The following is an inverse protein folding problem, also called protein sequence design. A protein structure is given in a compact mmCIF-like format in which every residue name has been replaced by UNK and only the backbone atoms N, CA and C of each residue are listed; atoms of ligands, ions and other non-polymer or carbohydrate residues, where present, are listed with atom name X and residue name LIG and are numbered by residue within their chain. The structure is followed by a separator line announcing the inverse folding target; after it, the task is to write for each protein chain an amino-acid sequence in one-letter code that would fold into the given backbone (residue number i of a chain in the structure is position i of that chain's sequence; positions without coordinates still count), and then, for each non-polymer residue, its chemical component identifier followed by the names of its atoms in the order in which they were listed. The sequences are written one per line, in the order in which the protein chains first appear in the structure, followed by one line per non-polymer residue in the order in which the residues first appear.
data_IF_847437257344
#
_entry.id   IF_847437257344
#
_cell.length_a   1.000
_cell.length_b   1.000
_cell.length_c   1.000
_cell.angle_alpha   90.00
_cell.angle_beta   90.00
_cell.angle_gamma   90.00
#
_symmetry.space_group_name_H-M   'P 1'
#
loop_
_entity.id
_entity.type
_entity.pdbx_description
1 polymer ?
#
# COMPACT_ATOMS: atom_id res chain seq x y z
N UNK A 1 -8.39 -9.51 12.23
CA UNK A 1 -7.63 -8.90 10.73
C UNK A 1 -8.23 -9.91 9.71
N UNK A 2 -7.77 -11.38 9.87
CA UNK A 2 -8.92 -11.82 9.02
C UNK A 2 -10.18 -11.58 8.22
N UNK A 3 -11.03 -10.83 8.58
CA UNK A 3 -12.25 -10.13 8.22
C UNK A 3 -12.08 -9.54 7.28
N UNK A 4 -11.11 -8.57 7.04
CA UNK A 4 -10.54 -7.46 6.08
C UNK A 4 -10.11 -8.17 4.68
N UNK A 5 -10.94 -8.28 3.95
CA UNK A 5 -10.29 -8.46 1.93
C UNK A 5 -8.88 -7.71 1.88
N UNK A 6 -8.90 -6.31 2.25
CA UNK A 6 -7.89 -6.15 2.08
C UNK A 6 -6.25 -6.26 2.89
N UNK A 7 -6.44 -6.66 3.44
CA UNK A 7 -5.43 -7.28 4.32
C UNK A 7 -5.17 -9.45 4.50
N UNK A 8 -6.07 -9.79 4.13
CA UNK A 8 -5.99 -10.87 4.01
C UNK A 8 -5.92 -12.04 2.37
N UNK A 9 -6.49 -10.98 1.27
CA UNK A 9 -6.07 -11.16 -0.01
C UNK A 9 -5.03 -10.76 -0.27
N UNK A 10 -3.94 -12.53 -0.61
CA UNK A 10 -2.79 -11.70 -1.20
C UNK A 10 -2.48 -11.41 -2.84
N UNK A 11 -1.89 -10.43 -2.96
CA UNK A 11 -1.07 -10.20 -4.24
C UNK A 11 0.07 -10.52 -4.53
N UNK A 12 -0.19 -11.38 -5.91
CA UNK A 12 1.06 -12.28 -6.40
C UNK A 12 2.41 -11.12 -7.12
N UNK A 13 1.83 -10.02 -6.54
CA UNK A 13 3.18 -8.74 -6.91
C UNK A 13 3.74 -7.99 -5.72
N UNK A 14 4.52 -7.95 -5.31
CA UNK A 14 5.23 -7.64 -4.50
C UNK A 14 5.27 -5.66 -5.03
N UNK A 15 5.30 -4.59 -3.96
CA UNK A 15 4.94 -3.60 -4.55
C UNK A 15 4.92 -2.53 -3.31
N UNK A 16 4.73 -1.47 -3.00
CA UNK A 16 4.65 -0.39 -2.29
C UNK A 16 3.90 -0.61 -1.12
N UNK A 17 2.65 -0.90 -1.20
CA UNK A 17 1.72 -0.89 -0.61
C UNK A 17 1.84 -2.16 0.48
N UNK A 18 2.62 -3.38 0.07
CA UNK A 18 2.86 -4.43 0.86
C UNK A 18 3.84 -3.59 2.28
N UNK A 19 4.65 -3.21 1.89
CA UNK A 19 5.66 -2.82 2.77
C UNK A 19 5.41 -1.71 3.53
N UNK A 20 3.93 -0.79 2.86
CA UNK A 20 3.58 0.46 3.94
C UNK A 20 2.89 -0.54 5.21
N UNK A 21 2.35 -1.95 4.78
CA UNK A 21 1.60 -2.20 5.44
C UNK A 21 2.49 -2.34 7.27
N UNK A 22 3.04 -3.20 7.48
CA UNK A 22 4.47 -3.17 8.47
C UNK A 22 4.76 -1.62 8.73
N UNK A 23 5.17 -0.78 8.05
CA UNK A 23 5.54 0.49 9.02
C UNK A 23 4.47 1.49 9.12
N UNK A 24 3.15 1.37 8.91
CA UNK A 24 1.86 2.03 8.82
C UNK A 24 1.69 1.24 10.42
N UNK A 25 2.12 -0.23 10.39
CA UNK A 25 1.70 -0.33 11.98
C UNK A 25 2.87 0.11 13.23
N UNK A 26 4.12 0.05 12.57
CA UNK A 26 5.12 0.47 13.15
C UNK A 26 5.17 1.66 14.21
N UNK A 27 4.88 2.69 13.25
CA UNK A 27 4.39 3.73 13.12
C UNK A 27 3.51 4.24 14.08
N UNK A 28 2.56 3.67 14.00
CA UNK A 28 1.28 3.73 14.79
C UNK A 28 1.51 3.15 16.33
N UNK A 29 2.66 2.26 16.66
CA UNK A 29 2.80 1.60 17.27
C UNK A 29 4.23 2.28 18.00
N UNK A 30 4.70 3.17 17.28
CA UNK A 30 5.82 3.92 17.87
C UNK A 30 5.51 4.94 18.56
N UNK A 31 4.47 5.98 17.55
CA UNK A 31 3.01 6.88 18.11
C UNK A 31 2.92 6.91 19.40
N UNK A 32 2.42 5.94 19.60
CA UNK A 32 1.61 5.59 20.91
C UNK A 32 2.05 5.47 21.75
N UNK A 33 3.59 4.04 21.88
CA UNK A 33 4.72 4.99 22.79
C UNK A 33 5.06 5.95 23.42
N UNK A 34 5.91 6.41 22.08
CA UNK A 34 5.99 7.78 22.27
C UNK A 34 5.17 8.92 23.42
N UNK A 35 3.86 9.16 22.61
CA UNK A 35 2.77 9.85 23.15
C UNK A 35 2.03 9.29 24.17
N UNK A 36 1.57 8.06 24.15
CA UNK A 36 0.81 7.65 24.85
C UNK A 36 1.12 7.18 26.30
N UNK A 37 2.51 6.59 26.35
CA UNK A 37 3.17 5.79 27.29
C UNK A 37 4.03 6.95 27.82
N UNK A 38 4.46 8.01 27.22
CA UNK A 38 5.53 9.09 27.70
C UNK A 38 7.38 8.56 27.04
N UNK A 39 7.20 7.19 26.75
CA UNK A 39 8.52 6.73 26.50
C UNK A 39 9.28 7.60 24.95
N UNK A 40 10.05 8.37 25.41
CA UNK A 40 10.65 9.59 24.32
C UNK A 40 11.53 8.89 23.60
N UNK A 41 12.37 7.65 23.67
CA UNK A 41 12.93 7.19 22.81
C UNK A 41 12.46 6.60 21.71
N UNK A 42 11.17 6.19 21.58
CA UNK A 42 10.47 6.00 20.53
C UNK A 42 10.00 6.98 19.72
N UNK A 43 10.27 8.07 20.09
CA UNK A 43 10.62 9.28 18.95
C UNK A 43 11.54 8.93 17.30
N UNK A 44 12.37 8.41 18.28
CA UNK A 44 13.28 8.12 17.12
C UNK A 44 13.16 6.97 16.19
N UNK A 45 12.41 5.98 16.57
CA UNK A 45 11.99 5.23 16.04
C UNK A 45 10.85 5.64 14.90
N UNK A 46 9.78 6.00 15.63
CA UNK A 46 8.65 6.75 14.82
C UNK A 46 9.18 7.87 13.55
N UNK A 47 10.42 8.32 13.88
CA UNK A 47 10.68 9.14 12.51
C UNK A 47 11.33 8.49 11.88
N UNK A 48 12.06 7.46 12.08
CA UNK A 48 12.44 6.68 10.76
C UNK A 48 11.30 5.60 10.18
N UNK A 49 10.36 5.33 10.99
CA UNK A 49 9.34 4.55 10.27
C UNK A 49 8.45 5.66 9.27
N UNK A 50 8.25 6.59 9.95
CA UNK A 50 7.39 7.53 9.10
C UNK A 50 8.54 8.05 7.82
N UNK A 51 9.84 8.35 7.65
CA UNK A 51 10.80 8.43 6.32
C UNK A 51 10.74 7.54 5.73
N UNK A 52 10.92 5.71 5.90
CA UNK A 52 10.74 5.09 4.89
C UNK A 52 8.95 5.03 4.23
N UNK A 53 8.27 5.12 5.47
CA UNK A 53 6.83 5.48 4.68
C UNK A 53 6.23 5.81 3.73
N UNK A 54 7.21 7.53 3.90
CA UNK A 54 7.01 8.54 2.63
C UNK A 54 7.65 7.80 1.66
N UNK A 55 9.15 7.19 1.60
CA UNK A 55 9.99 6.92 0.85
C UNK A 55 9.42 5.45 0.26
N UNK A 56 8.33 5.01 0.44
CA UNK A 56 7.65 3.83 0.33
C UNK A 56 6.45 4.38 -0.33
N UNK A 57 5.38 5.02 -0.10
CA UNK A 57 4.26 5.59 -0.67
C UNK A 57 3.66 6.94 0.15
N UNK A 58 3.59 7.92 -0.86
CA UNK A 58 2.75 8.96 -0.23
C UNK A 58 1.58 8.74 0.78
N UNK A 59 0.94 7.42 1.20
CA UNK A 59 0.23 7.17 2.33
C UNK A 59 0.82 7.80 3.49
N UNK A 60 2.62 7.63 3.73
CA UNK A 60 2.79 8.08 4.82
C UNK A 60 2.88 9.73 5.21
N UNK A 61 2.20 10.61 4.28
CA UNK A 61 2.20 12.12 4.37
C UNK A 61 1.14 12.47 5.11
N UNK A 62 -0.19 11.22 4.33
CA UNK A 62 -1.66 11.42 5.29
C UNK A 62 -1.61 11.07 6.57
N UNK A 63 -0.43 9.84 6.68
CA UNK A 63 -0.57 9.50 8.29
C UNK A 63 0.58 10.48 8.98
N UNK A 64 1.27 10.80 8.68
CA UNK A 64 1.76 12.36 9.36
C UNK A 64 0.95 13.48 9.60
N UNK A 65 0.41 13.64 8.87
CA UNK A 65 -0.98 14.74 8.78
C UNK A 65 -2.33 14.30 10.11
N UNK A 66 -2.19 12.90 10.16
CA UNK A 66 -3.61 12.21 11.05
C UNK A 66 -3.08 12.41 12.62
N UNK A 67 -1.08 12.27 12.43
CA UNK A 67 -0.59 11.97 13.75
C UNK A 67 -0.17 13.55 14.06
N UNK A 68 -0.33 14.84 13.50
CA UNK A 68 -0.25 16.23 13.46
C UNK A 68 -1.83 16.71 14.21
N UNK A 69 -3.13 16.38 13.69
CA UNK A 69 -4.34 16.10 13.79
C UNK A 69 -4.53 15.74 15.20
N UNK A 70 -4.33 14.61 15.58
CA UNK A 70 -4.41 14.23 16.86
C UNK A 70 -3.42 14.94 18.07
N UNK A 71 -2.19 15.04 17.56
CA UNK A 71 -1.22 15.49 18.66
C UNK A 71 -2.15 16.89 18.91
N UNK A 72 -2.12 17.60 18.10
CA UNK A 72 -2.75 18.98 18.27
C UNK A 72 -4.68 19.10 18.86
N UNK A 73 -4.87 18.15 18.82
CA UNK A 73 -6.81 17.49 19.16
C UNK A 73 -6.51 17.22 20.41
N UNK A 74 -5.20 16.78 21.29
CA UNK A 74 -4.89 16.38 22.53
C UNK A 74 -4.24 17.21 23.43
N UNK A 75 -4.59 17.53 24.64
CA UNK A 75 -3.74 18.08 25.85
C UNK A 75 -2.51 17.44 25.57
N UNK A 76 -2.62 16.26 26.09
CA UNK A 76 -1.39 15.82 26.07
C UNK A 76 -0.42 15.90 24.78
N UNK A 77 -0.85 15.72 23.75
CA UNK A 77 -0.30 15.94 22.26
C UNK A 77 0.39 17.65 22.32
N UNK A 78 -0.62 18.75 22.71
CA UNK A 78 0.23 20.00 22.86
C UNK A 78 1.33 20.09 23.79
N UNK A 79 1.00 19.20 25.36
CA UNK A 79 2.15 19.28 26.09
C UNK A 79 3.16 18.99 25.54
N UNK A 80 3.14 17.90 24.42
CA UNK A 80 4.78 17.16 24.19
C UNK A 80 5.17 18.06 23.04
N UNK A 81 4.36 18.99 22.12
CA UNK A 81 5.31 19.50 21.24
C UNK A 81 5.70 20.67 22.26
N UNK A 82 5.72 20.82 23.19
CA UNK A 82 6.63 21.83 24.20
C UNK A 82 7.91 21.06 24.50
N UNK A 83 8.22 19.75 24.51
CA UNK A 83 8.88 19.08 24.30
C UNK A 83 10.08 18.98 23.37
N UNK A 84 11.42 18.64 23.59
CA UNK A 84 12.40 18.89 22.35
C UNK A 84 12.12 17.50 21.29
N UNK A 85 11.64 16.47 21.87
CA UNK A 85 11.77 15.05 21.04
C UNK A 85 10.79 15.00 19.74
N UNK A 86 10.07 15.52 19.72
CA UNK A 86 9.02 15.94 17.58
C UNK A 86 9.87 16.96 17.21
N UNK A 87 10.60 17.97 17.37
CA UNK A 87 11.41 18.27 16.88
C UNK A 87 12.52 17.54 16.22
N UNK A 88 13.22 16.94 17.07
CA UNK A 88 14.50 16.23 16.80
C UNK A 88 14.25 15.25 15.61
N UNK A 89 12.82 14.53 15.96
CA UNK A 89 12.32 13.48 15.10
C UNK A 89 12.16 14.24 13.72
N UNK A 90 11.53 15.33 13.68
CA UNK A 90 11.07 16.09 12.48
C UNK A 90 12.47 16.35 11.87
N UNK A 91 13.17 16.53 12.45
CA UNK A 91 14.48 16.51 11.89
C UNK A 91 15.48 15.75 11.29
N UNK A 92 15.17 14.37 11.63
CA UNK A 92 15.51 13.02 11.31
C UNK A 92 15.00 12.27 10.13
N UNK A 93 13.53 12.83 10.27
CA UNK A 93 12.85 12.77 8.93
C UNK A 93 13.38 13.31 7.82
N UNK A 94 13.03 14.76 7.70
CA UNK A 94 14.02 15.08 6.72
C UNK A 94 15.76 14.87 6.77
N UNK A 95 16.43 14.88 7.61
CA UNK A 95 18.22 13.99 7.46
C UNK A 95 17.86 12.86 6.40
N UNK A 96 16.66 11.76 6.49
CA UNK A 96 16.55 10.28 5.63
C UNK A 96 15.94 10.77 4.34
N UNK A 97 14.80 11.86 4.53
CA UNK A 97 14.16 11.74 3.26
C UNK A 97 15.22 13.38 2.13
N UNK A 98 16.12 13.85 2.98
CA UNK A 98 17.35 14.50 2.20
C UNK A 98 17.78 14.19 0.97
N UNK A 99 18.04 12.86 0.67
CA UNK A 99 19.19 12.53 -0.58
C UNK A 99 18.07 12.30 -1.41
N UNK A 100 16.78 12.20 -1.11
CA UNK A 100 15.62 12.01 -2.40
C UNK A 100 14.90 13.11 -3.11
N UNK A 101 14.75 13.88 -1.71
CA UNK A 101 14.38 15.62 -2.04
C UNK A 101 15.78 15.97 -3.13
N UNK A 102 17.07 15.80 -2.74
CA UNK A 102 18.01 16.70 -3.65
C UNK A 102 17.67 15.66 -4.63
N UNK A 103 17.58 14.22 -5.03
CA UNK A 103 17.09 13.85 -6.41
C UNK A 103 16.21 14.04 -7.35
N UNK A 104 15.21 14.17 -6.52
CA UNK A 104 13.92 14.99 -7.18
C UNK A 104 14.20 16.68 -7.80
N UNK A 105 15.13 17.42 -7.18
CA UNK A 105 15.41 18.76 -8.23
C UNK A 105 16.30 18.49 -8.77
N UNK A 106 17.31 18.02 -8.73
CA UNK A 106 18.48 17.16 -9.70
C UNK A 106 17.96 16.92 -11.08
N UNK A 107 17.06 15.74 -11.05
CA UNK A 107 16.14 15.22 -11.83
C UNK A 107 15.17 16.15 -12.28
N UNK A 108 14.94 17.57 -12.09
CA UNK A 108 13.81 18.11 -12.32
C UNK A 108 12.79 17.88 -12.31
N UNK A 109 12.47 16.70 -11.45
CA UNK A 109 11.26 16.14 -11.21
C UNK A 109 10.37 16.58 -10.02
N UNK A 110 11.07 17.41 -9.33
CA UNK A 110 10.10 18.15 -8.21
C UNK A 110 9.06 19.11 -8.57
N UNK A 111 9.14 20.00 -10.00
CA UNK A 111 8.10 20.34 -10.19
C UNK A 111 7.24 19.47 -11.26
N UNK A 112 7.58 18.68 -11.87
CA UNK A 112 6.62 17.70 -12.13
C UNK A 112 6.37 16.36 -11.12
N UNK A 113 6.56 16.12 -9.73
CA UNK A 113 6.13 15.41 -8.84
C UNK A 113 4.49 15.61 -8.42
N UNK A 114 4.21 16.99 -8.31
CA UNK A 114 2.58 17.08 -8.02
C UNK A 114 1.79 17.26 -9.25
N UNK A 115 2.48 17.62 -10.32
CA UNK A 115 2.11 17.13 -11.62
C UNK A 115 1.98 15.89 -12.43
N UNK A 116 2.69 15.21 -11.84
CA UNK A 116 2.83 13.59 -11.85
C UNK A 116 1.81 12.62 -11.00
N UNK A 117 1.54 13.12 -9.89
CA UNK A 117 0.33 12.88 -9.30
C UNK A 117 -1.16 12.99 -10.05
N UNK A 118 -1.27 14.41 -10.76
CA UNK A 118 -1.90 14.52 -11.47
C UNK A 118 -2.47 14.48 -13.03
N UNK A 119 -1.22 14.20 -13.89
CA UNK A 119 -0.97 13.61 -15.16
C UNK A 119 -0.60 12.24 -15.40
N UNK A 120 -0.65 11.27 -14.65
CA UNK A 120 -0.53 9.95 -15.42
C UNK A 120 -2.11 9.63 -14.90
N UNK A 121 -2.87 10.59 -14.55
CA UNK A 121 -4.36 9.60 -14.20
C UNK A 121 -4.86 10.96 -14.26
N UNK A 122 -5.59 10.83 -15.86
CA UNK A 122 -6.51 12.06 -16.15
C UNK A 122 -7.52 11.49 -15.28
N UNK A 123 -8.11 12.29 -14.05
CA UNK A 123 -9.55 12.20 -13.67
C UNK A 123 -9.22 13.28 -12.31
N UNK A 124 -10.79 14.15 -12.95
CA UNK A 124 -11.25 14.95 -12.61
C UNK A 124 -11.63 14.62 -11.12
N UNK A 125 -11.34 15.12 -9.83
CA UNK A 125 -12.11 14.56 -8.19
C UNK A 125 -13.20 14.47 -8.98
N UNK A 126 -14.29 13.52 -8.71
CA UNK A 126 -15.60 13.44 -8.50
C UNK A 126 -16.78 12.60 -7.80
N UNK A 127 -17.44 13.24 -7.12
CA UNK A 127 -18.18 12.48 -6.06
C UNK A 127 -17.69 11.03 -6.55
N UNK A 128 -18.73 10.73 -7.43
CA UNK A 128 -18.70 9.19 -8.01
C UNK A 128 -17.82 8.61 -7.78
N UNK A 129 -16.37 8.97 -8.13
CA UNK A 129 -15.54 8.26 -7.81
C UNK A 129 -15.09 8.26 -5.96
N UNK A 130 -15.17 9.17 -5.36
CA UNK A 130 -14.85 9.20 -3.92
C UNK A 130 -15.73 7.93 -3.41
N UNK A 131 -17.77 8.20 -3.75
CA UNK A 131 -18.44 7.34 -3.54
C UNK A 131 -17.65 5.41 -3.71
N UNK A 132 -17.42 5.58 -4.94
CA UNK A 132 -16.75 3.78 -5.46
C UNK A 132 -15.58 3.97 -4.59
N UNK A 133 -15.09 4.69 -4.31
CA UNK A 133 -13.48 4.40 -3.12
C UNK A 133 -14.45 4.10 -1.72
N UNK A 134 -15.27 4.73 -1.19
CA UNK A 134 -16.28 4.00 0.39
C UNK A 134 -16.96 3.19 0.10
N UNK A 135 -17.41 2.26 -0.61
CA UNK A 135 -17.95 1.06 -1.44
C UNK A 135 -16.71 -0.07 -1.09
N UNK A 136 -16.11 0.63 -1.83
CA UNK A 136 -14.60 -0.80 -1.32
C UNK A 136 -13.94 -0.64 -0.57
N UNK A 137 -14.03 0.31 0.45
CA UNK A 137 -13.71 0.51 1.76
C UNK A 137 -14.48 -0.13 2.32
N UNK A 138 -16.04 -0.40 2.29
CA UNK A 138 -17.36 -1.15 3.30
C UNK A 138 -17.00 -2.33 2.65
N UNK A 139 -16.78 -2.88 1.21
CA UNK A 139 -16.89 -4.11 0.71
C UNK A 139 -15.18 -4.65 1.45
N UNK A 140 -14.33 -4.54 1.87
CA UNK A 140 -13.22 -4.58 2.41
C UNK A 140 -13.32 -4.82 3.76
N UNK A 141 -14.70 -4.80 4.73
CA UNK A 141 -14.78 -4.59 6.01
C UNK A 141 -16.06 -5.76 5.87
N UNK A 142 -16.57 -6.50 4.99
CA UNK A 142 -18.09 -7.56 4.90
C UNK A 142 -17.38 -8.75 5.74
N UNK A 143 -16.30 -9.10 5.75
CA UNK A 143 -16.14 -10.25 6.33
C UNK A 143 -15.90 -10.21 8.39
N UNK A 144 -15.47 -8.69 8.48
CA UNK A 144 -15.02 -8.51 9.67
C UNK A 144 -16.64 -8.18 10.58
N UNK A 145 -17.53 -7.52 9.47
CA UNK A 145 -19.13 -7.19 9.75
C UNK A 145 -19.86 -8.70 9.79
N UNK A 146 -19.57 -9.71 9.06
CA UNK A 146 -19.82 -11.28 9.48
C UNK A 146 -19.72 -11.49 10.27
N UNK A 147 -18.53 -11.49 10.77
CA UNK A 147 -17.52 -11.89 12.43
C UNK A 147 -18.13 -11.28 13.27
N UNK A 148 -18.54 -9.77 13.38
CA UNK A 148 -19.14 -9.28 14.41
C UNK A 148 -20.86 -9.91 14.80
N UNK A 149 -21.15 -9.69 13.50
CA UNK A 149 -22.87 -10.31 13.61
C UNK A 149 -22.95 -12.20 14.41
N UNK A 150 -21.91 -12.60 14.02
CA UNK A 150 -22.08 -14.39 13.91
C UNK A 150 -21.62 -14.56 15.89
N UNK A 151 -20.55 -13.46 16.27
CA UNK A 151 -20.30 -13.18 17.95
C UNK A 151 -21.65 -12.69 18.42
N UNK A 152 -22.07 -11.74 18.10
CA UNK A 152 -23.13 -10.92 18.80
C UNK A 152 -24.19 -11.44 19.39
N UNK A 153 -24.17 -13.08 18.99
CA UNK A 153 -26.20 -13.65 19.42
C UNK A 153 -27.05 -13.07 19.05
N UNK A 154 -27.17 -12.42 17.85
CA UNK A 154 -28.31 -12.11 17.45
C UNK A 154 -29.45 -13.00 17.21
N UNK A 155 -30.56 -13.10 17.82
CA UNK A 155 -31.01 -14.31 17.27
C UNK A 155 -30.83 -15.87 18.13
N UNK A 156 -29.96 -15.86 18.77
CA UNK A 156 -29.47 -16.74 19.94
C UNK A 156 -30.43 -16.78 21.06
N UNK A 157 -31.09 -18.05 21.11
CA UNK A 157 -31.95 -18.15 22.18
C UNK A 157 -31.30 -19.98 22.95
N UNK A 158 -30.34 -19.78 24.08
CA UNK A 158 -29.84 -21.01 24.37
C UNK A 158 -28.89 -20.57 25.39
N UNK A 159 -27.73 -21.18 24.91
CA UNK A 159 -26.38 -21.36 25.93
C UNK A 159 -25.90 -20.03 26.18
N UNK A 160 -25.76 -19.88 27.70
CA UNK A 160 -24.59 -18.38 27.96
C UNK A 160 -23.59 -18.72 27.12
N UNK A 161 -22.85 -17.60 26.61
CA UNK A 161 -21.96 -18.03 26.10
C UNK A 161 -20.86 -17.30 26.57
N UNK A 162 -19.35 -17.89 26.82
CA UNK A 162 -18.12 -17.20 27.41
C UNK A 162 -18.39 -16.01 27.30
N UNK A 163 -17.67 -15.52 28.15
CA UNK A 163 -17.24 -13.99 28.80
C UNK A 163 -15.64 -13.96 28.89
N UNK A 164 -15.13 -13.08 27.75
CA UNK A 164 -14.10 -12.43 27.98
C UNK A 164 -13.63 -11.06 28.27
N UNK A 165 -13.25 -10.82 29.81
CA UNK A 165 -13.13 -9.85 30.45
C UNK A 165 -11.30 -9.24 29.88
N UNK A 166 -12.04 -8.21 29.47
CA UNK A 166 -10.62 -7.17 28.97
C UNK A 166 -10.42 -6.17 29.71
N UNK A 167 -8.96 -6.08 29.84
CA UNK A 167 -8.85 -4.45 30.62
C UNK A 167 -9.55 -3.53 30.30
N UNK A 168 -9.98 -2.71 31.43
CA UNK A 168 -10.64 -1.52 30.63
C UNK A 168 -9.25 -0.23 30.35
N UNK A 169 -9.96 0.32 28.78
CA UNK A 169 -8.95 1.20 28.15
C UNK A 169 -9.23 2.80 28.72
N UNK A 170 -8.33 3.25 28.85
CA UNK A 170 -8.49 4.53 29.25
C UNK A 170 -9.01 5.47 28.05
N UNK A 171 -9.54 6.39 28.28
CA UNK A 171 -10.66 7.58 27.41
C UNK A 171 -9.17 7.80 26.12
N UNK A 172 -7.75 7.98 26.64
CA UNK A 172 -7.28 8.70 25.55
C UNK A 172 -6.87 7.14 24.54
N UNK A 173 -6.48 5.99 25.13
CA UNK A 173 -6.26 5.00 24.51
C UNK A 173 -7.48 4.91 23.52
N UNK A 174 -9.00 4.78 24.21
CA UNK A 174 -10.01 4.51 23.22
C UNK A 174 -10.09 5.63 21.58
N UNK A 175 -9.65 6.59 22.29
CA UNK A 175 -10.04 7.84 21.16
C UNK A 175 -8.58 7.86 20.24
N UNK A 176 -7.65 6.99 20.57
CA UNK A 176 -6.17 6.87 19.81
C UNK A 176 -7.09 5.74 18.86
N UNK A 177 -7.43 4.44 19.03
CA UNK A 177 -7.55 3.23 18.42
C UNK A 177 -8.40 3.56 17.19
N UNK A 178 -9.49 4.80 17.86
CA UNK A 178 -11.37 4.77 17.04
C UNK A 178 -10.98 6.17 16.16
N UNK A 179 -10.21 6.90 16.36
CA UNK A 179 -9.20 8.13 15.34
C UNK A 179 -8.65 7.42 14.61
N UNK A 180 -7.89 6.52 14.64
CA UNK A 180 -6.67 6.63 13.57
C UNK A 180 -7.16 4.86 12.93
N UNK A 181 -8.51 4.55 13.16
CA UNK A 181 -9.19 3.32 12.67
C UNK A 181 -10.03 4.14 12.17
N UNK A 182 -10.33 5.04 11.81
CA UNK A 182 -11.69 5.79 11.13
C UNK A 182 -10.84 6.95 9.97
N UNK A 183 -10.39 7.88 10.61
CA UNK A 183 -9.60 8.84 9.96
C UNK A 183 -8.47 8.78 8.47
N UNK A 184 -7.73 7.83 9.18
CA UNK A 184 -6.72 7.12 8.13
C UNK A 184 -7.30 6.03 7.00
N UNK A 185 -8.50 5.35 6.83
CA UNK A 185 -8.89 4.62 5.69
C UNK A 185 -10.01 6.06 4.99
N UNK A 186 -10.42 6.73 5.51
CA UNK A 186 -11.04 8.04 5.26
C UNK A 186 -10.21 8.88 4.54
N UNK A 187 -9.50 9.32 5.43
CA UNK A 187 -8.36 10.73 4.17
C UNK A 187 -8.27 9.54 2.99
N UNK A 188 -7.57 8.35 2.99
CA UNK A 188 -7.17 7.35 1.89
C UNK A 188 -8.25 7.27 0.62
N UNK A 189 -9.33 7.56 1.00
CA UNK A 189 -10.35 7.17 -0.09
C UNK A 189 -10.31 8.80 -0.45
N UNK A 190 -10.49 9.80 0.12
CA UNK A 190 -10.25 11.16 -0.19
C UNK A 190 -8.80 11.65 -0.92
N UNK A 191 -7.97 11.23 -0.74
CA UNK A 191 -6.77 11.27 -1.26
C UNK A 191 -6.74 10.12 -2.66
N UNK A 192 -7.26 9.32 -2.95
CA UNK A 192 -7.63 8.42 -3.66
C UNK A 192 -8.43 8.70 -4.67
N UNK A 193 -9.78 9.43 -4.30
CA UNK A 193 -10.25 10.21 -5.30
C UNK A 193 -9.78 11.07 -6.18
N UNK A 194 -9.22 12.48 -5.10
CA UNK A 194 -8.23 14.01 -5.54
C UNK A 194 -7.26 13.05 -7.16
N UNK A 195 -6.75 11.79 -6.57
CA UNK A 195 -5.89 11.61 -7.63
C UNK A 195 -6.18 10.81 -8.59
N UNK A 196 -7.68 10.70 -8.71
CA UNK A 196 -8.11 9.71 -10.10
C UNK A 196 -8.49 8.62 -10.04
N UNK A 197 -7.93 7.73 -8.65
CA UNK A 197 -7.33 6.45 -8.76
C UNK A 197 -8.85 5.80 -8.57
N UNK A 198 -8.30 4.67 -10.03
CA UNK A 198 -9.77 3.48 -10.09
C UNK A 198 -9.65 2.22 -8.99
N UNK A 199 -8.66 1.90 -9.04
CA UNK A 199 -8.64 0.48 -8.41
C UNK A 199 -7.88 1.38 -6.29
N UNK A 200 -8.72 1.05 -5.19
CA UNK A 200 -8.73 1.72 -4.45
C UNK A 200 -7.25 0.66 -3.77
N UNK A 201 -7.62 -0.98 -4.45
CA UNK A 201 -6.78 -1.84 -3.01
C UNK A 201 -5.88 -1.82 -2.50
N UNK A 202 -4.69 -1.54 -3.92
CA UNK A 202 -3.63 -0.94 -2.68
C UNK A 202 -3.24 0.17 -1.62
N UNK A 203 -4.26 0.99 -1.75
CA UNK A 203 -4.31 2.20 -1.16
C UNK A 203 -4.73 1.73 0.54
N UNK A 204 -5.87 1.24 0.82
CA UNK A 204 -6.74 0.68 1.33
C UNK A 204 -6.31 0.13 2.52
N UNK A 205 -4.81 -0.70 2.00
CA UNK A 205 -4.80 -1.99 2.92
C UNK A 205 -3.40 -1.53 4.25
N UNK A 206 -2.95 -0.44 3.91
CA UNK A 206 -2.12 0.32 4.86
C UNK A 206 -3.00 1.27 6.04
N UNK A 207 -3.44 1.61 5.68
CA UNK A 207 -4.55 2.50 6.52
C UNK A 207 -5.64 1.40 7.22
N UNK A 208 -6.08 0.45 7.32
CA UNK A 208 -6.96 -0.31 7.83
C UNK A 208 -6.49 -1.03 9.08
N UNK A 209 -5.16 -1.16 9.05
CA UNK A 209 -4.40 -2.09 10.40
C UNK A 209 -4.67 -1.84 11.73
N UNK A 210 -5.90 -1.06 11.66
CA UNK A 210 -6.48 -0.96 13.32
C UNK A 210 -7.81 -0.91 13.12
N UNK A 211 -8.23 -1.65 11.95
CA UNK A 211 -9.93 -1.80 12.14
C UNK A 211 -10.39 -2.94 12.76
N UNK A 212 -9.31 -3.87 12.68
CA UNK A 212 -9.87 -5.28 13.68
C UNK A 212 -9.55 -4.79 15.21
N UNK A 213 -8.54 -4.06 15.61
CA UNK A 213 -8.45 -3.79 17.24
C UNK A 213 -9.68 -2.82 17.56
N UNK A 214 -10.23 -1.81 16.20
CA UNK A 214 -11.62 -0.81 16.71
C UNK A 214 -12.59 -1.56 16.91
N UNK A 215 -13.10 -2.46 16.13
CA UNK A 215 -14.28 -3.70 16.76
C UNK A 215 -13.93 -4.28 17.92
N UNK A 216 -12.91 -4.76 18.44
CA UNK A 216 -12.42 -5.21 19.88
C UNK A 216 -13.12 -3.76 20.88
N UNK A 217 -12.38 -2.87 20.60
CA UNK A 217 -12.31 -1.33 21.39
C UNK A 217 -14.03 -1.51 21.56
N UNK A 218 -15.02 -1.40 20.54
CA UNK A 218 -15.91 -1.33 20.22
C UNK A 218 -17.19 -2.08 21.53
N UNK A 219 -16.51 -3.18 21.05
CA UNK A 219 -17.28 -4.59 21.53
C UNK A 219 -17.22 -4.37 23.27
N UNK A 220 -16.52 -3.27 23.63
CA UNK A 220 -16.93 -3.28 25.30
C UNK A 220 -15.34 -3.78 25.94
N UNK A 221 -15.79 -3.68 27.22
CA UNK A 221 -14.65 -4.65 28.09
C UNK A 221 -15.00 -6.09 28.34
N UNK A 222 -16.31 -6.94 28.43
CA UNK A 222 -17.22 -7.83 28.73
C UNK A 222 -16.99 -8.44 27.07
N UNK A 223 -16.70 -9.31 26.33
CA UNK A 223 -16.71 -9.19 24.86
C UNK A 223 -17.80 -11.14 25.09
N UNK A 224 -18.52 -11.32 25.10
CA UNK A 224 -19.70 -12.42 24.65
C UNK A 224 -19.75 -13.00 23.55
N UNK A 225 -18.74 -13.99 23.42
CA UNK A 225 -18.44 -15.18 22.29
C UNK A 225 -19.73 -15.78 21.92
N UNK A 226 -20.63 -15.78 20.96
CA UNK A 226 -21.86 -16.67 20.95
C UNK A 226 -21.76 -17.28 19.71
N UNK A 227 -21.96 -18.70 19.21
CA UNK A 227 -22.25 -19.68 18.40
C UNK A 227 -20.01 -19.57 18.04
N UNK A 228 -19.77 -20.29 18.95
CA UNK A 228 -18.09 -19.75 19.08
C UNK A 228 -17.69 -20.83 17.33
N UNK A 229 -18.18 -22.24 17.90
CA UNK A 229 -17.59 -22.67 16.49
C UNK A 229 -17.85 -22.63 15.19
N UNK A 230 -19.06 -21.63 14.89
CA UNK A 230 -19.79 -21.26 13.46
C UNK A 230 -18.63 -20.18 13.00
N UNK A 231 -18.49 -19.11 14.33
CA UNK A 231 -17.50 -17.89 14.24
C UNK A 231 -15.96 -18.40 14.00
N UNK A 232 -15.61 -19.10 14.73
CA UNK A 232 -14.26 -20.17 14.30
C UNK A 232 -14.37 -20.44 12.73
N UNK A 233 -15.31 -21.25 12.42
CA UNK A 233 -15.21 -21.74 11.46
C UNK A 233 -15.45 -20.92 10.69
N UNK A 234 -16.41 -19.57 10.02
CA UNK A 234 -16.14 -18.42 9.06
C UNK A 234 -14.98 -17.96 9.40
N UNK A 235 -13.91 -17.74 10.27
CA UNK A 235 -12.90 -17.07 10.17
C UNK A 235 -11.87 -17.83 9.90
N UNK A 236 -12.53 -19.01 9.89
CA UNK A 236 -11.13 -20.06 9.52
C UNK A 236 -11.36 -19.70 7.68
N UNK A 237 -12.29 -20.33 7.46
CA UNK A 237 -12.79 -19.82 6.22
C UNK A 237 -11.90 -18.30 5.43
N UNK A 238 -12.35 -17.56 6.11
CA UNK A 238 -11.79 -16.00 5.57
C UNK A 238 -10.65 -15.59 5.74
N UNK A 239 -9.55 -16.52 6.47
CA UNK A 239 -8.19 -16.98 6.60
C UNK A 239 -7.97 -17.28 5.35
N UNK A 240 -8.40 -18.86 4.99
CA UNK A 240 -8.01 -19.94 3.71
C UNK A 240 -8.29 -19.63 2.83
N UNK A 241 -9.81 -19.55 2.90
CA UNK A 241 -10.10 -19.02 1.63
C UNK A 241 -9.34 -18.27 0.20
N UNK A 242 -9.29 -16.80 0.66
CA UNK A 242 -8.31 -16.09 -0.08
C UNK A 242 -7.08 -16.26 -0.47
N UNK A 243 -6.41 -16.62 0.09
CA UNK A 243 -5.16 -17.40 -0.79
C UNK A 243 -5.22 -18.52 -1.49
N UNK A 244 -5.79 -19.50 -0.72
CA UNK A 244 -6.26 -20.87 -1.96
C UNK A 244 -6.72 -20.43 -3.24
N UNK A 245 -8.13 -19.43 -3.26
CA UNK A 245 -8.44 -19.24 -4.19
C UNK A 245 -7.49 -18.38 -5.31
N UNK A 246 -6.64 -17.56 -4.48
CA UNK A 246 -5.36 -16.86 -5.49
C UNK A 246 -4.16 -17.97 -5.72
N UNK A 247 -3.98 -19.15 -5.18
CA UNK A 247 -3.31 -19.94 -5.21
C UNK A 247 -4.14 -21.01 -6.67
N UNK A 248 -5.15 -21.14 -6.37
CA UNK A 248 -5.48 -21.76 -7.23
C UNK A 248 -6.27 -20.91 -8.66
N UNK A 249 -6.14 -19.83 -9.34
CA UNK A 249 -5.95 -19.02 -10.11
C UNK A 249 -5.07 -18.72 -10.44
N UNK A 250 -4.04 -18.32 -9.75
CA UNK A 250 -2.19 -18.65 -10.26
C UNK A 250 -2.09 -20.13 -10.67
N UNK A 251 -2.90 -21.07 -10.43
CA UNK A 251 -2.24 -22.61 -11.14
C UNK A 251 -2.93 -23.62 -12.28
N UNK A 252 -4.60 -22.32 -11.82
CA UNK A 252 -5.29 -23.14 -13.33
C UNK A 252 -5.24 -22.34 -14.60
N UNK A 253 -5.39 -20.75 -14.08
CA UNK A 253 -4.66 -19.67 -15.21
C UNK A 253 -4.36 -20.32 -16.43
N UNK A 254 -2.95 -21.04 -16.68
CA UNK A 254 -2.71 -21.87 -17.74
C UNK A 254 -3.84 -22.75 -18.27
N UNK A 255 -3.84 -23.87 -17.40
CA UNK A 255 -4.65 -24.93 -18.09
C UNK A 255 -5.95 -24.48 -18.55
N UNK A 256 -6.60 -23.26 -18.09
CA UNK A 256 -7.70 -23.16 -18.54
C UNK A 256 -7.62 -21.78 -20.11
N UNK A 257 -6.46 -21.62 -21.08
CA UNK A 257 -6.03 -20.91 -21.32
C UNK A 257 -6.51 -19.67 -21.46
N UNK A 258 -6.01 -19.21 -19.92
CA UNK A 258 -6.13 -17.79 -19.68
C UNK A 258 -4.63 -16.87 -19.82
N UNK A 259 -4.64 -15.82 -20.13
CA UNK A 259 -3.31 -14.92 -20.11
C UNK A 259 -2.47 -15.41 -18.84
N UNK A 260 -0.93 -15.93 -19.07
CA UNK A 260 -0.36 -16.07 -18.26
C UNK A 260 -0.16 -15.29 -17.23
N UNK A 261 -0.01 -15.66 -15.76
CA UNK A 261 0.15 -14.71 -15.11
C UNK A 261 1.69 -13.56 -15.51
N UNK A 262 1.63 -12.42 -14.69
CA UNK A 262 3.07 -11.46 -15.44
C UNK A 262 3.96 -12.64 -14.18
N UNK A 263 3.95 -13.12 -13.13
CA UNK A 263 5.06 -13.83 -12.43
C UNK A 263 5.22 -15.72 -12.78
N UNK A 264 4.34 -15.78 -13.56
CA UNK A 264 4.92 -17.14 -14.36
C UNK A 264 4.91 -17.00 -15.98
N UNK A 265 5.78 -15.68 -16.14
CA UNK A 265 6.18 -15.42 -17.84
C UNK A 265 7.72 -16.05 -18.11
N UNK A 266 7.79 -16.43 -18.90
CA UNK A 266 8.81 -16.43 -19.07
C UNK A 266 10.20 -15.43 -19.44
N UNK A 267 10.41 -14.98 -18.55
CA UNK A 267 10.95 -14.14 -18.31
C UNK A 267 12.82 -14.34 -19.03
N UNK A 268 13.30 -14.98 -18.81
CA UNK A 268 14.86 -15.44 -18.82
C UNK A 268 14.63 -15.94 -20.30
N UNK A 269 13.64 -16.17 -20.95
CA UNK A 269 13.37 -16.76 -22.25
C UNK A 269 13.11 -15.93 -23.02
N UNK A 270 12.32 -14.85 -22.58
CA UNK A 270 11.74 -13.43 -23.84
C UNK A 270 12.93 -12.65 -23.33
N UNK A 271 13.90 -12.06 -22.34
CA UNK A 271 14.86 -11.19 -22.60
C UNK A 271 15.66 -11.50 -23.30
N UNK A 272 16.53 -13.15 -23.18
CA UNK A 272 17.52 -13.32 -24.20
C UNK A 272 16.95 -13.54 -25.87
N UNK A 273 15.64 -13.81 -26.40
CA UNK A 273 15.19 -13.61 -27.30
C UNK A 273 15.18 -12.76 -27.71
N UNK A 274 14.92 -11.17 -27.44
CA UNK A 274 14.73 -9.56 -27.61
C UNK A 274 16.50 -9.54 -27.66
N UNK A 275 17.38 -9.64 -27.04
CA UNK A 275 19.04 -9.22 -26.80
C UNK A 275 19.34 -9.92 -28.28
N UNK A 276 19.55 -11.46 -28.28
CA UNK A 276 19.76 -12.20 -29.34
C UNK A 276 19.38 -11.96 -30.34
N UNK A 277 17.80 -11.41 -30.70
CA UNK A 277 17.81 -10.69 -32.23
C UNK A 277 18.38 -9.98 -32.43
N UNK A 278 18.38 -8.80 -31.71
CA UNK A 278 18.72 -7.51 -31.78
C UNK A 278 20.43 -7.65 -32.31
N UNK A 279 21.20 -8.38 -31.46
CA UNK A 279 22.75 -8.46 -31.90
C UNK A 279 22.98 -9.36 -32.82
N UNK A 280 21.64 -10.06 -33.75
CA UNK A 280 21.88 -10.83 -34.88
C UNK A 280 21.97 -10.04 -36.19
N UNK A 281 20.49 -8.65 -35.60
CA UNK A 281 20.28 -8.05 -36.97
C UNK A 281 20.76 -6.84 -36.71
N UNK A 282 21.32 -6.38 -35.74
CA UNK A 282 22.58 -4.99 -35.84
C UNK A 282 23.59 -5.53 -35.75
N UNK A 283 24.13 -6.29 -35.55
CA UNK A 283 25.97 -6.30 -35.03
C UNK A 283 26.18 -6.05 -33.67
N UNK A 284 25.03 -5.21 -32.78
CA UNK A 284 25.74 -4.78 -31.36
C UNK A 284 24.64 -5.09 -30.35
N UNK A 285 25.26 -5.33 -28.97
CA UNK A 285 24.18 -6.09 -28.00
C UNK A 285 23.36 -4.45 -27.88
N UNK A 286 22.23 -5.41 -27.43
CA UNK A 286 21.00 -4.35 -27.02
C UNK A 286 21.29 -3.11 -26.27
N UNK A 287 21.23 -1.77 -26.15
CA UNK A 287 21.39 -1.32 -25.34
C UNK A 287 20.25 -0.55 -24.94
N UNK A 288 19.27 -0.33 -25.40
CA UNK A 288 17.94 0.40 -25.25
C UNK A 288 17.08 -0.71 -25.40
N UNK A 289 15.88 -0.61 -24.45
CA UNK A 289 14.52 -1.07 -25.07
C UNK A 289 13.86 -0.18 -24.45
N UNK A 290 12.25 0.27 -25.07
CA UNK A 290 11.63 1.00 -24.80
C UNK A 290 9.43 0.37 -25.08
N UNK A 291 9.06 1.12 -24.83
CA UNK A 291 7.34 0.65 -24.97
C UNK A 291 6.94 0.07 -23.55
N UNK A 292 6.11 -0.62 -23.94
CA UNK A 292 5.50 -1.10 -22.09
C UNK A 292 6.46 -1.39 -21.34
N UNK A 293 6.43 -0.72 -20.42
CA UNK A 293 6.79 -0.75 -18.80
C UNK A 293 7.56 -2.12 -18.16
N UNK A 294 6.68 -2.91 -18.35
CA UNK A 294 6.67 -4.18 -17.49
C UNK A 294 7.53 -5.30 -18.55
N UNK A 295 7.21 -5.29 -20.12
CA UNK A 295 8.01 -6.26 -20.85
C UNK A 295 9.26 -5.71 -20.78
N UNK A 296 9.89 -4.32 -21.23
CA UNK A 296 10.94 -3.23 -21.35
C UNK A 296 11.42 -3.36 -19.76
N UNK A 297 11.05 -3.73 -18.84
CA UNK A 297 11.99 -4.17 -17.92
C UNK A 297 12.26 -4.90 -17.59
N UNK A 298 11.52 -6.34 -17.62
CA UNK A 298 11.74 -7.97 -17.96
C UNK A 298 12.72 -8.15 -19.18
N UNK A 299 12.73 -7.46 -19.92
CA UNK A 299 14.00 -7.69 -20.86
C UNK A 299 15.13 -7.01 -20.40
N UNK A 300 15.36 -5.55 -19.97
CA UNK A 300 16.51 -5.28 -19.37
C UNK A 300 17.06 -6.11 -18.44
N UNK A 301 16.16 -7.11 -17.94
CA UNK A 301 16.40 -7.59 -16.34
C UNK A 301 17.55 -8.89 -17.44
N UNK A 302 16.94 -9.41 -18.21
CA UNK A 302 17.41 -10.38 -18.45
C UNK A 302 18.07 -10.62 -19.64
N UNK A 303 18.02 -9.72 -20.60
CA UNK A 303 18.77 -9.44 -21.83
C UNK A 303 20.23 -9.72 -21.63
N UNK A 304 20.86 -10.15 -22.25
CA UNK A 304 22.74 -10.16 -22.53
C UNK A 304 22.99 -8.57 -22.44
N UNK A 305 23.86 -8.07 -21.26
CA UNK A 305 24.37 -6.52 -21.48
C UNK A 305 23.24 -5.48 -20.91
N UNK A 306 22.05 -6.26 -20.21
CA UNK A 306 21.34 -5.12 -19.34
C UNK A 306 20.97 -3.94 -20.06
N UNK A 307 20.55 -4.07 -21.29
CA UNK A 307 19.81 -2.87 -21.86
C UNK A 307 18.74 -1.60 -20.85
N UNK A 308 19.00 -0.35 -21.14
CA UNK A 308 18.64 0.55 -20.09
C UNK A 308 17.16 0.93 -20.81
N UNK A 309 16.01 0.93 -19.95
CA UNK A 309 14.89 1.15 -20.18
C UNK A 309 14.62 2.54 -20.06
N UNK A 310 14.03 2.93 -21.70
CA UNK A 310 13.45 4.32 -21.73
C UNK A 310 12.36 4.32 -22.38
N UNK A 311 11.55 5.39 -21.59
CA UNK A 311 10.10 5.54 -21.61
C UNK A 311 9.44 6.58 -22.68
N UNK A 312 9.28 6.40 -23.93
CA UNK A 312 9.29 7.38 -24.75
C UNK A 312 8.55 8.18 -24.41
N UNK A 313 7.00 8.02 -24.20
CA UNK A 313 5.98 8.42 -23.63
C UNK A 313 5.85 9.54 -22.82
N UNK A 314 7.42 9.37 -21.94
CA UNK A 314 7.34 10.15 -20.70
C UNK A 314 8.95 10.30 -20.36
N UNK A 315 9.75 10.60 -21.35
CA UNK A 315 11.23 10.90 -21.19
C UNK A 315 11.62 11.54 -20.18
N UNK A 316 11.22 12.44 -19.62
CA UNK A 316 11.26 12.52 -18.24
C UNK A 316 11.25 11.70 -16.94
N UNK A 317 10.35 10.36 -17.07
CA UNK A 317 10.56 9.41 -16.14
C UNK A 317 11.71 8.78 -16.21
N UNK A 318 12.77 8.96 -17.31
CA UNK A 318 13.89 8.05 -17.30
C UNK A 318 15.45 8.75 -17.92
N UNK A 319 15.32 9.90 -16.82
CA UNK A 319 16.23 10.85 -17.12
C UNK A 319 17.97 10.20 -17.14
N UNK A 320 18.27 9.32 -16.87
CA UNK A 320 19.31 8.69 -17.00
C UNK A 320 19.67 8.34 -18.42
N UNK A 321 18.41 8.22 -19.64
CA UNK A 321 18.66 8.03 -21.17
C UNK A 321 18.23 9.34 -21.50
N UNK A 322 19.45 9.53 -22.44
CA UNK A 322 18.88 10.54 -23.32
C UNK A 322 18.75 10.17 -24.61
N UNK A 323 18.16 11.13 -25.87
CA UNK A 323 17.06 10.34 -26.67
C UNK A 323 18.72 10.81 -27.88
N UNK A 324 19.72 11.18 -27.76
CA UNK A 324 20.81 10.92 -28.13
C UNK A 324 21.33 9.84 -28.13
N UNK A 325 21.92 9.28 -26.91
CA UNK A 325 22.00 7.96 -26.37
C UNK A 325 21.14 6.67 -27.29
N UNK A 326 19.77 6.76 -27.26
CA UNK A 326 19.09 6.48 -27.97
C UNK A 326 19.08 5.91 -29.49
N UNK A 327 19.83 7.70 -30.02
CA UNK A 327 19.97 7.21 -31.42
C UNK A 327 21.27 6.63 -32.02
N UNK A 328 22.25 6.18 -30.76
CA UNK A 328 23.61 6.06 -31.53
C UNK A 328 23.40 4.63 -31.01
N UNK A 329 23.07 4.35 -30.00
CA UNK A 329 22.50 2.72 -29.37
C UNK A 329 21.71 2.08 -29.99
N UNK A 330 20.78 2.44 -30.53
CA UNK A 330 19.27 1.88 -31.25
C UNK A 330 18.91 1.06 -29.68
N UNK A 331 17.09 0.76 -30.40
CA UNK A 331 16.08 0.36 -29.63
C UNK A 331 15.53 -0.42 -30.24
N UNK A 332 14.83 -1.27 -29.16
CA UNK A 332 13.71 -2.23 -29.24
C UNK A 332 12.30 -1.43 -28.70
N UNK A 333 11.41 -1.37 -29.66
CA UNK A 333 10.19 -1.17 -28.61
C UNK A 333 9.18 -2.88 -28.68
N UNK A 334 8.82 -2.76 -27.60
CA UNK A 334 7.95 -3.84 -27.44
C UNK A 334 6.45 -3.55 -26.41
N UNK A 335 5.53 -4.02 -27.26
CA UNK A 335 4.44 -3.82 -26.82
C UNK A 335 3.39 -5.04 -26.36
N UNK A 336 2.47 -5.75 -25.68
CA UNK A 336 1.57 -7.14 -25.88
C UNK A 336 0.97 -6.79 -27.11
N UNK A 337 1.05 -8.46 -27.37
CA UNK A 337 0.12 -8.45 -28.55
C UNK A 337 -0.97 -8.04 -29.05
N UNK A 338 -2.04 -8.21 -27.92
CA UNK A 338 -3.44 -7.60 -27.52
C UNK A 338 -3.39 -6.42 -27.42
N UNK A 339 -2.66 -5.83 -27.19
CA UNK A 339 -1.92 -4.18 -27.28
C UNK A 339 -2.56 -3.79 -28.98
N UNK A 340 -3.86 -3.87 -29.43
CA UNK A 340 -3.93 -3.82 -30.88
C UNK A 340 -4.15 -1.99 -30.88
N UNK A 341 -3.12 -0.91 -31.44
CA UNK A 341 -3.07 0.29 -32.11
C UNK A 341 -4.05 0.53 -33.01
#
# INVERSE_FOLDING_TARGET
MGGISALSVPTPTFGPPILAMPLTALALLHYWRAFGEGKRGYSFFLAADLALLILTTHSGIVLLGAFAVFTLATERGRAMLLTIEPWIAAIIIVVILFPHLVWLDMSGMGSTWLSRLRYDRPGEWSLVLWLRQLVALAVAHTGAVVLVLLSSGWGDVGEKPPVFQRKPLTDLERKFVLFFAIALPLAATVVGAALGERSPVGRISPNVVLSGLAIVVLAGNAIELHRQWLTGFAWTVLLIAPPAFAAFGLLAAPLLGGTPIPTAQPAKEIGRFFGDTFERRVGKRLGVVSGDLRLASLISLYAPGRPTVYFANAPDRTPWVNAEEVRQKGVIVVWPATDTI
#
